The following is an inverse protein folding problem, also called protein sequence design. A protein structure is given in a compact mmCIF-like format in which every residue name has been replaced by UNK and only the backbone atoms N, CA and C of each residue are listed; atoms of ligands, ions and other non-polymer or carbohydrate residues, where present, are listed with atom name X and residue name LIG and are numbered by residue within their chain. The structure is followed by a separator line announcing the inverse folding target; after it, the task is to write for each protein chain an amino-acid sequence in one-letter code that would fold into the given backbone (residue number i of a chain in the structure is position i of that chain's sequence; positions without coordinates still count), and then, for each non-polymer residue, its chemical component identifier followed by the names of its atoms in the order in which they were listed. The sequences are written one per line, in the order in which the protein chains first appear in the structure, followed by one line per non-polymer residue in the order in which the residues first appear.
data_IF_392049545951
#
_entry.id   IF_392049545951
#
_cell.length_a   1.000
_cell.length_b   1.000
_cell.length_c   1.000
_cell.angle_alpha   90.00
_cell.angle_beta   90.00
_cell.angle_gamma   90.00
#
_symmetry.space_group_name_H-M   'P 1'
#
loop_
_entity.id
_entity.type
_entity.pdbx_description
1 polymer ?
#
# COMPACT_ATOMS: atom_id res chain seq x y z
N UNK A 1 -18.81 25.20 -5.67
CA UNK A 1 -17.99 23.94 -5.54
C UNK A 1 -16.83 24.22 -5.11
N UNK A 2 -16.63 24.05 -3.50
CA UNK A 2 -15.53 24.12 -2.66
C UNK A 2 -13.75 23.79 -3.31
N UNK A 3 -13.23 24.80 -3.70
CA UNK A 3 -11.80 24.37 -4.01
C UNK A 3 -11.45 24.09 -2.89
N UNK A 4 -11.03 22.78 -2.33
CA UNK A 4 -10.44 21.92 -1.41
C UNK A 4 -9.23 22.21 -1.76
N UNK A 5 -8.31 23.27 -1.48
CA UNK A 5 -6.73 23.04 -2.01
C UNK A 5 -5.30 22.12 -0.83
N UNK A 6 -5.95 20.79 -1.37
CA UNK A 6 -5.41 19.76 -0.53
C UNK A 6 -4.58 18.64 -1.87
N UNK A 7 -3.94 19.93 -3.41
CA UNK A 7 -3.28 19.07 -3.90
C UNK A 7 -1.88 19.32 -3.53
N UNK A 8 -1.09 18.61 -3.90
CA UNK A 8 0.82 18.54 -3.15
C UNK A 8 0.89 18.96 -4.30
N UNK A 9 2.01 19.91 -4.84
CA UNK A 9 2.59 20.32 -5.97
C UNK A 9 3.21 18.90 -6.76
N UNK A 10 2.84 19.37 -7.65
CA UNK A 10 3.63 17.98 -8.82
C UNK A 10 4.96 17.80 -8.82
N UNK A 11 5.38 16.91 -7.79
CA UNK A 11 6.70 16.53 -7.70
C UNK A 11 7.25 16.28 -9.40
N UNK A 12 8.83 17.47 -9.75
CA UNK A 12 9.28 17.69 -11.05
C UNK A 12 10.37 17.06 -11.21
N UNK A 13 10.96 15.66 -9.99
CA UNK A 13 11.55 14.47 -10.81
C UNK A 13 11.26 13.90 -11.90
N UNK A 14 12.22 14.36 -13.41
CA UNK A 14 12.29 13.38 -14.31
C UNK A 14 12.88 11.95 -13.83
N UNK A 15 11.90 11.72 -13.61
CA UNK A 15 12.38 9.98 -13.71
C UNK A 15 11.91 9.07 -15.24
N UNK A 16 13.47 8.83 -15.43
CA UNK A 16 13.33 7.70 -16.40
C UNK A 16 11.94 6.70 -16.76
N UNK A 17 10.96 6.81 -17.43
CA UNK A 17 10.26 5.89 -17.54
C UNK A 17 10.76 4.25 -17.84
N UNK A 18 10.74 3.86 -16.54
CA UNK A 18 10.87 2.20 -16.81
C UNK A 18 9.38 1.89 -18.30
N UNK A 19 9.73 1.19 -18.98
CA UNK A 19 8.77 0.80 -19.90
C UNK A 19 8.19 -0.50 -19.30
N UNK A 20 7.16 -0.32 -18.81
CA UNK A 20 6.32 -1.33 -18.05
C UNK A 20 5.49 -1.49 -18.88
N UNK A 21 5.25 -2.80 -19.57
CA UNK A 21 4.17 -3.38 -20.18
C UNK A 21 2.78 -4.27 -19.34
N UNK A 22 3.20 -3.68 -18.21
CA UNK A 22 2.38 -4.49 -17.06
C UNK A 22 1.14 -3.97 -17.16
N UNK A 23 -0.24 -4.44 -17.50
CA UNK A 23 -1.51 -4.01 -17.79
C UNK A 23 -2.02 -3.87 -16.62
N UNK A 24 -1.83 -2.53 -15.99
CA UNK A 24 -2.55 -2.61 -14.41
C UNK A 24 -4.53 -2.87 -14.18
N UNK A 25 -4.69 -1.88 -15.70
CA UNK A 25 -6.12 -1.93 -15.01
C UNK A 25 -7.36 -3.13 -15.80
N UNK A 26 -7.85 -3.61 -14.69
CA UNK A 26 -8.52 -4.38 -15.28
C UNK A 26 -10.09 -4.44 -15.22
N UNK A 27 -10.49 -5.43 -16.25
CA UNK A 27 -11.44 -5.01 -17.03
C UNK A 27 -13.24 -5.09 -16.46
N UNK A 28 -13.28 -5.81 -14.97
CA UNK A 28 -14.36 -5.63 -13.88
C UNK A 28 -14.07 -5.58 -12.96
N UNK A 29 -14.80 -4.92 -11.82
CA UNK A 29 -14.48 -4.82 -10.45
C UNK A 29 -14.28 -6.39 -9.80
N UNK A 30 -13.37 -6.16 -8.55
CA UNK A 30 -13.43 -7.34 -7.88
C UNK A 30 -12.70 -8.47 -8.21
N UNK A 31 -11.95 -8.34 -9.52
CA UNK A 31 -10.93 -9.10 -10.50
C UNK A 31 -9.68 -9.50 -9.99
N UNK A 32 -9.09 -7.88 -9.42
CA UNK A 32 -7.79 -7.76 -8.84
C UNK A 32 -7.93 -6.24 -7.71
N UNK A 33 -6.97 -6.73 -6.32
CA UNK A 33 -7.01 -5.92 -5.90
C UNK A 33 -5.53 -5.74 -5.48
N UNK A 34 -5.29 -4.33 -5.02
CA UNK A 34 -4.20 -3.85 -4.84
C UNK A 34 -3.63 -3.26 -2.96
N UNK A 35 -2.90 -3.77 -2.50
CA UNK A 35 -2.61 -3.66 -1.14
C UNK A 35 -1.48 -2.59 -1.24
N UNK A 36 -1.59 -1.49 -0.69
CA UNK A 36 -0.06 -0.87 0.20
C UNK A 36 -0.52 -0.24 1.18
N UNK A 37 1.09 0.44 2.01
CA UNK A 37 1.44 0.87 2.70
C UNK A 37 1.84 2.11 2.40
N UNK A 38 1.33 3.76 3.62
CA UNK A 38 1.92 4.77 3.55
C UNK A 38 2.60 4.91 5.14
N UNK A 39 3.48 5.84 5.12
CA UNK A 39 3.70 6.12 6.70
C UNK A 39 4.01 7.54 6.17
N UNK A 40 3.41 9.04 6.68
CA UNK A 40 3.70 10.26 7.14
C UNK A 40 3.54 10.70 8.66
N UNK A 41 4.18 11.85 8.86
CA UNK A 41 4.60 12.37 10.24
C UNK A 41 3.54 13.41 10.37
N UNK A 42 2.28 13.88 11.19
CA UNK A 42 1.88 14.72 11.78
C UNK A 42 2.23 16.15 12.49
N UNK A 43 1.46 17.51 12.71
CA UNK A 43 2.45 18.40 12.69
C UNK A 43 2.41 18.35 14.40
N UNK A 44 1.67 17.32 14.95
CA UNK A 44 1.98 17.31 16.61
C UNK A 44 3.01 15.97 17.17
N UNK A 45 3.51 16.21 15.52
CA UNK A 45 4.94 14.85 16.18
C UNK A 45 4.25 13.66 15.66
N UNK A 46 3.12 13.28 15.54
CA UNK A 46 2.73 11.64 15.12
C UNK A 46 3.20 10.93 14.41
N UNK A 47 3.91 10.04 13.78
CA UNK A 47 4.06 9.08 12.99
C UNK A 47 2.53 8.33 12.64
N UNK A 48 2.12 8.33 11.45
CA UNK A 48 1.01 7.53 11.47
C UNK A 48 1.21 6.15 10.15
N UNK A 49 0.97 5.39 10.46
CA UNK A 49 1.26 4.47 9.29
C UNK A 49 -0.32 3.88 9.08
N UNK A 50 -0.43 3.66 7.39
CA UNK A 50 -1.59 3.79 6.97
C UNK A 50 -1.35 2.36 6.28
N UNK A 51 -2.52 1.49 6.17
CA UNK A 51 -2.14 0.24 5.13
C UNK A 51 -4.07 0.30 4.82
N UNK A 52 -4.21 -0.04 3.50
CA UNK A 52 -5.15 -0.13 2.75
C UNK A 52 -5.66 -0.91 1.32
N UNK A 53 -6.07 -1.63 1.20
CA UNK A 53 -6.85 -2.27 -0.32
C UNK A 53 -7.62 -1.16 -1.08
N UNK A 54 -7.38 -1.55 -2.14
CA UNK A 54 -7.96 -0.85 -3.13
C UNK A 54 -8.53 -1.66 -4.74
N UNK A 55 -9.47 -1.53 -4.85
CA UNK A 55 -9.81 -2.34 -6.03
C UNK A 55 -8.70 -1.46 -7.58
N UNK A 56 -8.38 -2.68 -8.31
CA UNK A 56 -7.53 -1.96 -9.77
C UNK A 56 -8.66 -1.71 -10.71
N UNK A 57 -10.23 -1.79 -10.50
CA UNK A 57 -10.78 -1.47 -11.79
C UNK A 57 -11.72 0.45 -11.48
N UNK A 58 -12.01 0.19 -10.39
CA UNK A 58 -12.68 1.62 -10.06
C UNK A 58 -11.79 2.24 -8.88
N UNK A 59 -11.19 2.06 -8.68
CA UNK A 59 -9.62 2.92 -7.89
C UNK A 59 -10.71 3.13 -6.86
N UNK A 60 -11.98 2.11 -6.05
CA UNK A 60 -12.27 2.47 -4.20
C UNK A 60 -11.46 1.88 -3.13
N UNK A 61 -10.97 2.77 -2.43
CA UNK A 61 -11.02 2.04 -1.08
C UNK A 61 -11.87 1.34 -0.71
N UNK A 62 -11.67 -0.28 -0.72
CA UNK A 62 -12.21 -1.44 -0.02
C UNK A 62 -12.04 -1.37 1.62
N UNK A 63 -11.28 -1.56 2.43
CA UNK A 63 -10.69 -1.42 3.65
C UNK A 63 -9.34 -0.66 3.72
N UNK A 64 -9.38 -0.54 5.26
CA UNK A 64 -8.01 0.38 5.71
C UNK A 64 -7.95 0.16 6.94
N UNK A 65 -6.52 0.40 7.45
CA UNK A 65 -6.13 0.33 9.02
C UNK A 65 -4.74 1.58 9.28
N UNK A 66 -5.32 2.33 10.51
CA UNK A 66 -3.86 3.12 10.50
C UNK A 66 -3.87 2.95 12.08
N UNK A 67 -2.82 3.45 12.20
CA UNK A 67 -1.81 2.94 14.15
C UNK A 67 -1.36 4.15 13.72
N UNK A 68 -1.42 4.78 14.81
CA UNK A 68 0.14 6.04 15.39
C UNK A 68 0.68 5.61 16.26
N UNK A 69 1.73 5.82 16.25
CA UNK A 69 3.32 5.71 16.87
C UNK A 69 3.80 4.31 16.66
N UNK A 70 2.54 3.46 15.77
CA UNK A 70 3.30 1.71 16.56
C UNK A 70 3.25 1.34 14.12
N UNK A 71 3.43 0.40 14.66
CA UNK A 71 3.77 -0.13 13.68
C UNK A 71 2.32 -1.20 13.13
N UNK A 72 2.06 -1.29 11.92
CA UNK A 72 0.73 -2.22 11.36
C UNK A 72 1.33 -3.63 11.83
N UNK A 73 0.51 -4.44 12.51
CA UNK A 73 0.92 -6.16 12.90
C UNK A 73 0.27 -6.72 11.87
N UNK A 74 0.94 -8.01 11.69
CA UNK A 74 0.09 -9.19 11.47
C UNK A 74 -1.39 -9.40 10.96
N UNK A 75 -1.86 -9.18 12.08
CA UNK A 75 -3.66 -9.43 12.44
C UNK A 75 -3.78 -8.38 11.83
N UNK A 76 -3.67 -6.76 12.35
CA UNK A 76 -4.43 -5.40 11.15
C UNK A 76 -4.78 -5.40 9.94
N UNK A 77 -3.39 -6.11 9.48
CA UNK A 77 -3.56 -6.84 7.82
C UNK A 77 -4.69 -8.04 7.53
N UNK A 78 -4.10 -9.17 8.83
CA UNK A 78 -5.30 -9.76 8.25
C UNK A 78 -7.16 -9.49 8.37
N UNK A 79 -7.29 -8.75 9.25
CA UNK A 79 -8.82 -8.14 9.64
C UNK A 79 -9.05 -7.09 8.36
N UNK A 80 -7.91 -6.25 8.32
CA UNK A 80 -8.37 -5.74 6.94
C UNK A 80 -8.59 -6.07 5.49
N UNK A 81 -8.22 -7.16 5.27
CA UNK A 81 -8.24 -8.29 4.35
C UNK A 81 -9.31 -9.06 4.56
N UNK A 82 -9.84 -9.57 5.75
CA UNK A 82 -11.36 -10.21 6.06
C UNK A 82 -12.29 -9.09 6.02
N UNK A 83 -11.86 -7.77 6.19
CA UNK A 83 -13.00 -6.66 6.34
C UNK A 83 -13.43 -6.50 4.67
N UNK A 84 -12.43 -6.62 3.94
CA UNK A 84 -12.40 -6.52 2.45
C UNK A 84 -13.29 -7.11 1.86
N UNK A 85 -12.71 -8.37 1.74
CA UNK A 85 -13.92 -9.59 1.60
C UNK A 85 -15.34 -9.41 1.98
N UNK A 86 -15.62 -9.19 3.20
CA UNK A 86 -16.95 -8.90 3.68
C UNK A 86 -17.62 -8.10 2.85
N UNK A 87 -17.04 -6.38 3.00
CA UNK A 87 -17.66 -5.36 2.04
C UNK A 87 -18.52 -5.60 0.64
N UNK A 88 -17.12 -6.76 0.16
CA UNK A 88 -17.48 -6.12 -1.05
C UNK A 88 -18.59 -8.08 -1.24
N UNK A 89 -18.22 -8.82 -0.92
CA UNK A 89 -18.78 -10.10 -1.14
C UNK A 89 -19.65 -10.48 -0.53
N UNK A 90 -20.00 -9.91 0.97
CA UNK A 90 -20.87 -10.23 2.16
C UNK A 90 -20.62 -11.54 2.27
N UNK A 91 -19.49 -12.01 2.48
CA UNK A 91 -19.04 -13.32 3.02
C UNK A 91 -18.07 -13.37 4.09
N UNK A 92 -17.50 -14.08 5.39
CA UNK A 92 -16.12 -14.06 5.28
C UNK A 92 -15.22 -15.62 4.80
N UNK A 93 -15.46 -15.08 3.35
CA UNK A 93 -14.71 -16.60 2.57
C UNK A 93 -14.22 -15.33 1.11
N UNK A 94 -12.92 -15.87 0.78
CA UNK A 94 -12.75 -15.27 -0.26
C UNK A 94 -13.12 -16.16 -1.62
N UNK A 95 -14.28 -15.94 -2.68
CA UNK A 95 -14.44 -16.78 -3.56
C UNK A 95 -13.14 -17.06 -4.28
N UNK A 96 -13.13 -18.53 -4.44
CA UNK A 96 -11.75 -19.49 -5.00
C UNK A 96 -11.00 -18.98 -6.65
N UNK A 97 -11.82 -17.95 -7.22
CA UNK A 97 -11.19 -16.92 -8.11
C UNK A 97 -11.07 -15.40 -7.84
N UNK A 98 -9.75 -15.61 -6.45
CA UNK A 98 -9.35 -14.04 -6.51
C UNK A 98 -8.08 -14.74 -7.02
N UNK A 99 -7.48 -14.59 -8.18
CA UNK A 99 -5.94 -14.60 -8.03
C UNK A 99 -5.22 -13.41 -7.05
N UNK A 100 -5.05 -14.27 -6.01
CA UNK A 100 -3.69 -13.35 -4.94
C UNK A 100 -2.57 -13.48 -5.51
N UNK A 101 -1.78 -12.79 -6.54
CA UNK A 101 -0.45 -13.03 -7.39
C UNK A 101 0.27 -12.91 -5.71
N UNK A 102 1.13 -13.58 -5.73
CA UNK A 102 1.49 -13.72 -4.03
C UNK A 102 3.12 -13.30 -4.75
N UNK A 103 2.61 -11.68 -4.81
CA UNK A 103 3.91 -11.32 -4.59
C UNK A 103 4.37 -11.10 -3.02
N UNK A 104 4.93 -11.95 -2.44
CA UNK A 104 5.79 -12.36 -1.27
C UNK A 104 6.79 -11.07 -1.51
N UNK A 105 6.37 -9.84 -1.01
CA UNK A 105 7.20 -8.82 -0.78
C UNK A 105 8.17 -9.66 0.11
N UNK A 106 9.35 -9.69 -0.21
CA UNK A 106 10.24 -10.19 -0.13
C UNK A 106 11.24 -9.04 1.24
N UNK A 107 10.94 -9.00 2.29
CA UNK A 107 11.58 -8.08 3.89
C UNK A 107 12.44 -9.00 3.62
N UNK A 108 13.96 -8.26 3.35
CA UNK A 108 14.88 -7.84 3.29
C UNK A 108 15.42 -7.76 4.65
N UNK A 109 15.60 -8.26 5.46
CA UNK A 109 16.33 -7.75 6.76
C UNK A 109 17.46 -6.81 6.37
N UNK A 110 16.93 -5.48 6.95
CA UNK A 110 17.79 -4.59 7.30
C UNK A 110 19.05 -4.34 7.92
N UNK A 111 20.23 -5.42 7.36
CA UNK A 111 21.53 -5.43 7.68
C UNK A 111 21.90 -4.26 8.04
N UNK A 112 22.23 -4.34 9.52
CA UNK A 112 23.59 -3.32 10.12
C UNK A 112 24.86 -3.44 9.44
N UNK A 113 24.87 -1.99 8.25
CA UNK A 113 25.98 -1.80 8.17
C UNK A 113 26.93 -0.74 9.02
N UNK A 114 28.05 -1.19 9.55
CA UNK A 114 28.86 -0.19 10.76
C UNK A 114 29.19 0.43 9.73
N UNK A 115 29.64 1.71 10.71
CA UNK A 115 30.66 2.62 9.79
C UNK A 115 32.10 1.95 10.00
N UNK A 116 33.03 2.13 9.07
CA UNK A 116 34.70 1.82 9.21
C UNK A 116 35.06 2.78 7.80
N UNK A 117 36.34 3.35 8.47
CA UNK A 117 36.59 4.61 7.52
C UNK A 117 37.61 4.11 6.28
N UNK A 118 37.70 4.77 5.22
CA UNK A 118 38.62 4.68 4.06
C UNK A 118 39.85 4.96 4.66
N UNK A 119 40.88 4.32 4.23
CA UNK A 119 42.26 4.71 3.67
C UNK A 119 42.37 4.73 2.82
N UNK A 120 43.06 5.48 2.33
CA UNK A 120 43.86 5.71 0.92
C UNK A 120 44.47 4.37 0.58
N UNK A 121 45.14 3.65 -0.47
CA UNK A 121 45.98 4.33 -1.58
C UNK A 121 45.16 3.62 -3.22
#
# INVERSE_FOLDING_TARGET
MGNHAMLLEKHTAVRKGRIHDGKVMVMRSNLRWCSDGLEFTCWNGEIIRLAFIIDAFDREIIAWTAVANAGISGSDVRDMMLEAVEKRFRVTRAPMLSSTSRTMVRLTPRGRQGCSPRHSI
#
